data_IF_978571488323
#
_entry.id   IF_978571488323
#
_cell.length_a   1.000
_cell.length_b   1.000
_cell.length_c   1.000
_cell.angle_alpha   90.00
_cell.angle_beta   90.00
_cell.angle_gamma   90.00
#
_symmetry.space_group_name_H-M   'P 1'
#
loop_
_entity.id
_entity.type
_entity.pdbx_description
1 polymer ?
#
# COMPACT_ATOMS: atom_id res chain seq x y z
N UNK A 1 16.78 -13.31 16.90
CA UNK A 1 16.18 -12.48 17.76
C UNK A 1 16.34 -10.88 18.16
N UNK A 2 17.49 -10.70 18.21
CA UNK A 2 18.21 -8.85 18.21
C UNK A 2 17.98 -8.21 17.00
N UNK A 3 18.05 -8.74 15.39
CA UNK A 3 17.44 -8.15 14.52
C UNK A 3 15.64 -7.71 14.44
N UNK A 4 15.07 -9.21 14.35
CA UNK A 4 13.89 -9.18 14.65
C UNK A 4 12.95 -7.89 15.24
N UNK A 5 13.78 -7.66 16.59
CA UNK A 5 13.20 -6.93 17.19
C UNK A 5 13.69 -5.34 16.80
N UNK A 6 14.69 -5.37 16.56
CA UNK A 6 15.16 -3.84 15.86
C UNK A 6 14.33 -3.48 14.58
N UNK A 7 13.90 -4.92 13.98
CA UNK A 7 13.33 -3.95 13.04
C UNK A 7 11.52 -3.73 12.96
N UNK A 8 11.09 -5.22 14.44
CA UNK A 8 10.12 -4.18 14.60
C UNK A 8 9.78 -2.99 15.13
N UNK A 9 10.53 -2.57 16.01
CA UNK A 9 10.38 -1.09 16.71
C UNK A 9 10.66 0.22 16.02
N UNK A 10 11.53 -0.15 14.55
CA UNK A 10 11.87 0.66 13.56
C UNK A 10 10.75 0.62 12.67
N UNK A 11 9.94 -0.58 12.59
CA UNK A 11 8.43 -0.35 11.79
C UNK A 11 7.28 0.35 12.30
N UNK A 12 7.65 0.03 14.07
CA UNK A 12 6.22 0.92 14.82
C UNK A 12 6.27 2.14 14.85
N UNK A 13 7.74 2.72 14.74
CA UNK A 13 7.83 4.46 14.70
C UNK A 13 7.66 4.95 13.20
N UNK A 14 7.46 4.01 12.75
CA UNK A 14 6.89 4.96 11.33
C UNK A 14 5.50 4.85 11.17
N UNK A 15 5.29 5.65 10.00
CA UNK A 15 3.51 5.72 10.36
C UNK A 15 2.86 4.50 9.68
N UNK A 16 1.57 4.34 9.90
CA UNK A 16 0.69 4.98 10.99
C UNK A 16 0.85 4.88 12.10
N UNK A 17 1.76 3.84 12.88
CA UNK A 17 2.01 3.68 14.24
C UNK A 17 2.29 4.92 15.33
N UNK A 18 3.20 5.37 14.83
CA UNK A 18 4.28 6.49 15.42
C UNK A 18 4.54 6.16 16.83
N UNK A 19 4.95 5.34 17.20
CA UNK A 19 5.07 4.72 18.71
C UNK A 19 6.58 5.22 19.15
N UNK A 20 7.04 6.22 19.05
CA UNK A 20 8.44 6.92 19.61
C UNK A 20 9.47 6.82 20.03
N UNK A 21 8.21 6.73 21.63
CA UNK A 21 8.86 6.27 22.93
C UNK A 21 9.29 4.43 22.88
N UNK A 22 9.05 3.44 21.48
CA UNK A 22 9.84 2.32 21.71
C UNK A 22 11.17 2.43 21.48
N UNK A 23 12.04 1.50 22.40
CA UNK A 23 13.34 1.39 21.87
C UNK A 23 13.32 -0.23 22.27
N UNK A 24 14.60 -1.07 21.88
CA UNK A 24 14.78 -2.19 21.80
C UNK A 24 14.52 -3.09 23.14
N UNK A 25 15.05 -1.91 24.55
CA UNK A 25 14.77 -2.42 25.92
C UNK A 25 13.44 -2.28 26.15
N UNK A 26 13.18 -1.19 25.65
CA UNK A 26 11.24 -0.99 26.30
C UNK A 26 10.29 -1.18 26.19
N UNK A 27 10.68 -2.29 24.21
CA UNK A 27 9.61 -3.12 23.62
C UNK A 27 9.98 -4.21 24.12
N UNK A 28 11.27 -5.06 24.49
CA UNK A 28 11.50 -6.32 25.14
C UNK A 28 10.72 -5.96 26.52
N UNK A 29 11.00 -5.44 27.32
CA UNK A 29 10.60 -5.42 28.83
C UNK A 29 8.95 -4.48 28.49
N UNK A 30 8.12 -5.09 27.61
CA UNK A 30 6.62 -5.24 27.88
C UNK A 30 5.93 -6.67 27.75
N UNK A 31 5.26 -6.35 29.21
CA UNK A 31 4.28 -7.44 29.67
C UNK A 31 3.79 -8.68 28.47
N UNK A 32 3.18 -9.36 28.26
CA UNK A 32 2.40 -10.11 27.31
C UNK A 32 1.24 -10.06 27.15
N UNK A 33 0.36 -9.10 28.17
CA UNK A 33 -0.86 -8.28 27.86
C UNK A 33 -0.27 -7.05 26.98
N UNK A 34 0.45 -6.37 27.16
CA UNK A 34 1.14 -5.17 26.92
C UNK A 34 1.43 -5.35 24.97
N UNK A 35 2.11 -6.51 25.01
CA UNK A 35 2.62 -6.67 23.46
C UNK A 35 1.10 -7.42 22.60
N UNK A 36 0.10 -7.82 23.07
CA UNK A 36 -0.54 -8.51 22.63
C UNK A 36 -1.95 -7.37 22.24
N UNK A 37 -2.14 -6.34 23.10
CA UNK A 37 -2.21 -4.90 22.25
C UNK A 37 -2.14 -4.43 21.22
N UNK A 38 -0.38 -4.36 21.15
CA UNK A 38 0.25 -3.75 20.26
C UNK A 38 0.17 -4.89 19.00
N UNK A 39 -0.05 -6.18 18.96
CA UNK A 39 -0.53 -6.86 17.89
C UNK A 39 -1.94 -6.23 17.64
N UNK A 40 -2.76 -6.28 18.46
CA UNK A 40 -3.81 -6.08 17.99
C UNK A 40 -4.49 -4.65 17.58
N UNK A 41 -3.53 -3.54 17.89
CA UNK A 41 -3.01 -2.24 17.26
C UNK A 41 -2.42 -2.48 15.84
N UNK A 42 -1.67 -3.22 15.73
CA UNK A 42 -1.31 -3.79 14.42
C UNK A 42 -2.81 -4.49 13.45
N UNK A 43 -3.15 -5.21 13.95
CA UNK A 43 -4.68 -5.54 12.74
C UNK A 43 -5.32 -4.67 12.90
N UNK A 44 -5.69 -3.45 13.58
CA UNK A 44 -6.18 -2.24 13.54
C UNK A 44 -5.87 -1.61 12.49
N UNK A 45 -4.94 -1.67 11.89
CA UNK A 45 -4.12 -0.91 11.09
C UNK A 45 -4.28 -1.28 9.83
N UNK A 46 -3.95 -2.74 9.90
CA UNK A 46 -4.13 -3.97 8.45
C UNK A 46 -5.62 -3.92 8.37
N UNK A 47 -6.69 -4.12 8.86
CA UNK A 47 -7.72 -4.24 9.01
C UNK A 47 -8.72 -3.35 9.59
N UNK A 48 -8.43 -1.90 9.41
CA UNK A 48 -9.49 -0.99 9.46
C UNK A 48 -10.32 -0.95 9.85
N UNK A 49 -11.58 -2.00 9.51
CA UNK A 49 -12.81 -2.14 8.75
C UNK A 49 -13.30 -3.22 9.74
N UNK A 50 -12.38 -3.96 9.82
CA UNK A 50 -13.29 -4.94 11.53
C UNK A 50 -12.82 -4.06 12.50
N UNK A 51 -14.19 -3.64 13.06
CA UNK A 51 -14.24 -2.63 14.21
C UNK A 51 -13.38 -3.64 15.43
N UNK A 52 -13.47 -4.86 15.46
CA UNK A 52 -13.22 -6.12 16.48
C UNK A 52 -11.64 -5.24 17.04
N UNK A 53 -11.32 -4.56 15.90
CA UNK A 53 -9.45 -4.64 16.40
C UNK A 53 -9.49 -3.72 17.02
N UNK A 54 -10.22 -2.08 17.41
CA UNK A 54 -9.88 -1.68 18.00
C UNK A 54 -10.78 -1.26 19.29
N UNK A 55 -10.39 -2.27 19.99
CA UNK A 55 -10.77 -3.03 21.66
C UNK A 55 -9.35 -2.65 22.35
N UNK A 56 -9.41 -2.27 23.42
CA UNK A 56 -8.54 -2.71 24.53
C UNK A 56 -8.58 -4.35 24.92
N UNK A 57 -7.65 -4.92 24.58
CA UNK A 57 -7.69 -6.30 25.11
C UNK A 57 -8.03 -6.95 26.59
N UNK A 58 -7.41 -5.90 27.52
CA UNK A 58 -8.40 -6.21 28.75
C UNK A 58 -9.89 -6.05 29.38
N UNK A 59 -10.56 -5.41 28.34
CA UNK A 59 -12.40 -5.93 28.02
C UNK A 59 -12.96 -6.93 27.59
N UNK A 60 -11.76 -7.80 26.92
CA UNK A 60 -11.56 -9.30 26.21
C UNK A 60 -10.93 -10.01 26.67
N UNK A 61 -12.12 -11.69 27.17
CA UNK A 61 -11.47 -12.48 27.63
C UNK A 61 -10.17 -12.82 26.84
N UNK A 62 -9.44 -13.86 27.47
CA UNK A 62 -7.85 -13.68 26.40
C UNK A 62 -8.12 -15.39 25.63
N UNK A 63 -8.71 -16.07 25.87
CA UNK A 63 -9.19 -17.16 25.10
C UNK A 63 -10.35 -16.74 23.97
N UNK A 64 -10.49 -15.50 23.21
CA UNK A 64 -11.66 -14.35 22.56
C UNK A 64 -10.62 -13.88 21.74
N UNK A 65 -9.79 -13.52 22.44
CA UNK A 65 -8.66 -12.19 21.90
C UNK A 65 -7.75 -13.34 21.08
N UNK A 66 -7.30 -14.42 21.64
CA UNK A 66 -6.64 -15.56 20.59
C UNK A 66 -7.59 -15.65 19.73
N UNK A 67 -8.42 -16.61 19.62
CA UNK A 67 -9.93 -16.51 18.43
C UNK A 67 -9.59 -15.55 17.55
N UNK A 68 -9.70 -14.78 17.92
CA UNK A 68 -9.86 -13.45 17.18
C UNK A 68 -8.30 -13.22 16.46
N UNK A 69 -7.47 -13.04 17.04
CA UNK A 69 -6.06 -13.47 16.26
C UNK A 69 -6.02 -14.39 15.66
N UNK A 70 -5.94 -15.48 15.81
CA UNK A 70 -6.51 -16.98 14.77
C UNK A 70 -6.76 -16.46 13.70
N UNK A 71 -8.12 -16.15 13.59
CA UNK A 71 -8.73 -15.91 12.62
C UNK A 71 -8.33 -14.83 11.54
N UNK A 72 -7.89 -13.97 12.21
CA UNK A 72 -7.33 -12.59 11.23
C UNK A 72 -6.15 -13.20 10.91
N UNK A 73 -5.42 -13.93 11.18
CA UNK A 73 -4.20 -14.40 10.76
C UNK A 73 -4.40 -15.74 9.63
N UNK A 74 -5.52 -16.62 9.90
CA UNK A 74 -5.48 -17.28 9.21
C UNK A 74 -6.12 -16.69 7.86
N UNK A 75 -7.33 -15.77 7.89
CA UNK A 75 -7.42 -15.07 6.71
C UNK A 75 -6.69 -14.40 6.20
N UNK A 76 -5.73 -13.72 6.69
CA UNK A 76 -4.36 -12.81 5.84
C UNK A 76 -3.36 -13.41 5.48
N UNK A 77 -3.36 -15.07 5.49
CA UNK A 77 -2.99 -16.42 5.21
C UNK A 77 -1.62 -16.40 5.73
N UNK A 78 -1.49 -15.91 6.79
CA UNK A 78 0.00 -16.43 8.09
C UNK A 78 -0.39 -18.03 7.70
N UNK A 79 1.63 -18.37 8.00
CA UNK A 79 1.62 -19.97 8.43
C UNK A 79 2.94 -19.95 9.43
N UNK A 80 2.81 -20.25 10.35
CA UNK A 80 3.63 -20.41 11.36
C UNK A 80 4.97 -21.30 11.27
N UNK A 81 6.12 -20.31 11.74
CA UNK A 81 7.43 -20.94 10.80
C UNK A 81 7.60 -22.44 11.86
N UNK A 82 7.19 -22.36 13.13
CA UNK A 82 7.35 -23.49 13.73
C UNK A 82 6.77 -24.64 13.45
N UNK A 83 6.91 -26.09 13.45
CA UNK A 83 5.81 -27.16 13.06
C UNK A 83 5.26 -26.82 14.35
N UNK A 84 5.03 -26.39 15.03
CA UNK A 84 3.95 -26.13 16.66
C UNK A 84 2.67 -26.80 16.50
N UNK A 85 2.43 -27.79 16.70
CA UNK A 85 0.87 -27.98 17.29
C UNK A 85 0.05 -27.29 17.45
N UNK A 86 -1.40 -26.71 16.61
CA UNK A 86 -2.31 -25.86 16.68
C UNK A 86 -2.69 -25.43 17.62
N UNK A 87 -2.86 -26.15 18.91
CA UNK A 87 -3.40 -26.22 20.25
C UNK A 87 -1.91 -25.83 20.91
N UNK A 88 -0.92 -25.93 20.75
CA UNK A 88 0.13 -25.00 21.46
C UNK A 88 0.54 -23.81 20.97
N UNK A 89 0.20 -23.52 19.30
CA UNK A 89 0.43 -22.40 18.81
C UNK A 89 -0.75 -21.42 19.62
N UNK A 90 -2.22 -21.85 20.01
CA UNK A 90 -3.11 -21.48 20.60
C UNK A 90 -2.40 -20.81 21.72
N UNK A 91 -2.39 -21.86 22.84
CA UNK A 91 -2.07 -21.34 23.95
C UNK A 91 -1.02 -20.51 24.53
N UNK A 92 0.41 -20.66 23.44
CA UNK A 92 1.30 -19.54 23.38
C UNK A 92 0.76 -17.87 22.92
N UNK A 93 -0.28 -17.96 21.75
CA UNK A 93 -0.87 -17.03 21.89
C UNK A 93 -1.91 -16.13 22.68
N UNK A 94 -2.73 -17.56 23.10
CA UNK A 94 -3.49 -16.73 24.32
C UNK A 94 -2.47 -16.06 26.33
N UNK A 95 -1.51 -16.64 26.41
CA UNK A 95 -0.43 -16.45 27.06
C UNK A 95 0.29 -15.66 26.44
N UNK A 96 0.09 -14.69 25.21
CA UNK A 96 1.28 -13.51 24.74
C UNK A 96 2.95 -13.52 24.68
N UNK A 97 3.12 -15.48 24.01
CA UNK A 97 4.55 -15.65 24.73
C UNK A 97 5.37 -14.56 23.16
N UNK A 98 6.07 -14.02 23.90
CA UNK A 98 6.99 -13.35 22.76
C UNK A 98 7.65 -14.35 21.38
N UNK A 99 8.14 -15.33 21.63
CA UNK A 99 8.28 -16.37 20.52
C UNK A 99 7.22 -16.59 19.59
N UNK A 100 6.20 -16.34 19.93
CA UNK A 100 4.71 -16.13 18.88
C UNK A 100 4.75 -15.19 18.08
N UNK A 101 4.06 -14.13 19.05
CA UNK A 101 4.38 -12.79 19.12
C UNK A 101 5.25 -11.89 18.28
N UNK A 102 6.60 -11.99 18.07
CA UNK A 102 7.38 -11.17 17.83
C UNK A 102 7.68 -11.85 15.95
N UNK A 103 7.35 -12.95 16.00
CA UNK A 103 7.53 -13.32 14.73
C UNK A 103 6.28 -13.05 13.92
N UNK A 104 5.00 -12.29 14.44
CA UNK A 104 3.59 -12.73 13.80
C UNK A 104 4.02 -10.94 13.44
N UNK A 105 4.16 -9.95 14.53
CA UNK A 105 5.05 -8.86 14.21
C UNK A 105 5.42 -8.41 12.94
N UNK A 106 6.91 -9.24 13.05
CA UNK A 106 7.45 -9.06 12.02
C UNK A 106 6.47 -9.51 10.21
N UNK A 107 6.19 -10.42 10.31
CA UNK A 107 5.56 -10.70 9.59
C UNK A 107 4.42 -9.73 9.01
N UNK A 108 3.36 -9.22 9.83
CA UNK A 108 2.88 -8.31 9.24
C UNK A 108 3.48 -7.14 8.60
N UNK A 109 4.39 -6.15 9.62
CA UNK A 109 4.91 -5.42 9.42
C UNK A 109 6.12 -5.05 8.10
N UNK A 110 6.33 -6.36 7.88
CA UNK A 110 7.17 -6.75 6.33
C UNK A 110 6.22 -6.29 5.37
N UNK A 111 5.32 -6.36 4.97
CA UNK A 111 3.90 -6.85 3.97
C UNK A 111 2.77 -5.85 4.43
N UNK A 112 2.85 -4.61 4.51
CA UNK A 112 1.68 -3.92 5.20
C UNK A 112 0.76 -4.03 4.60
N UNK A 113 1.00 -3.61 3.16
CA UNK A 113 0.51 -3.05 1.90
C UNK A 113 -0.41 -4.38 1.68
N UNK A 114 0.33 -5.17 1.31
CA UNK A 114 -0.09 -6.80 0.79
C UNK A 114 -0.88 -7.32 1.74
N UNK A 115 -0.40 -7.24 2.75
CA UNK A 115 -1.57 -7.87 4.11
C UNK A 115 -2.89 -6.99 4.10
N UNK A 116 -3.32 -5.09 3.47
CA UNK A 116 -4.16 -4.58 3.92
C UNK A 116 -4.66 -5.14 2.57
N UNK A 117 -4.39 -5.44 1.71
CA UNK A 117 -5.13 -5.84 0.00
C UNK A 117 -5.88 -6.73 0.57
N UNK A 118 -4.96 -8.26 1.15
CA UNK A 118 -5.66 -9.23 1.60
C UNK A 118 -6.83 -9.21 2.51
N UNK A 119 -6.98 -8.52 3.31
CA UNK A 119 -7.55 -7.71 4.74
C UNK A 119 -9.46 -7.32 3.64
N UNK A 120 -8.72 -6.31 3.00
CA UNK A 120 -10.15 -5.70 2.22
C UNK A 120 -10.52 -7.21 1.04
N UNK A 121 -9.48 -7.43 0.08
CA UNK A 121 -10.19 -8.90 -0.25
C UNK A 121 -11.21 -9.84 0.94
N UNK A 122 -10.20 -10.61 1.60
CA UNK A 122 -11.32 -11.43 3.04
C UNK A 122 -12.63 -11.00 3.20
N UNK A 123 -12.95 -9.84 3.34
CA UNK A 123 -13.97 -9.27 3.26
C UNK A 123 -15.27 -9.81 2.58
N UNK A 124 -14.63 -9.48 0.92
CA UNK A 124 -16.13 -9.93 -0.04
C UNK A 124 -15.35 -11.28 -0.32
N UNK A 125 -14.71 -12.09 -0.60
CA UNK A 125 -14.09 -13.04 -0.66
C UNK A 125 -13.96 -14.36 -0.32
N UNK A 126 -14.45 -14.05 1.42
CA UNK A 126 -14.53 -15.05 2.65
C UNK A 126 -16.33 -16.06 2.11
N UNK A 127 -15.84 -16.97 1.60
CA UNK A 127 -17.06 -17.65 1.35
C UNK A 127 -17.90 -18.05 2.46
N UNK A 128 -19.18 -17.89 2.99
CA UNK A 128 -20.25 -18.57 3.66
C UNK A 128 -20.30 -19.91 3.25
N UNK A 129 -19.52 -20.77 4.28
CA UNK A 129 -20.09 -22.30 4.35
C UNK A 129 -21.38 -22.27 4.75
N UNK A 130 -22.35 -22.71 3.44
CA UNK A 130 -23.57 -23.11 3.74
C UNK A 130 -23.86 -24.53 3.67
N UNK A 131 -24.29 -25.21 5.46
CA UNK A 131 -24.41 -26.55 5.28
C UNK A 131 -25.72 -26.74 3.81
N UNK A 132 -25.03 -28.45 3.54
CA UNK A 132 -25.77 -28.24 2.42
C UNK A 132 -27.97 -29.07 2.91
N UNK A 133 -28.19 -29.18 4.14
CA UNK A 133 -29.18 -28.95 4.34
C UNK A 133 -30.03 -27.89 3.74
N UNK A 134 -29.36 -26.90 4.63
CA UNK A 134 -30.33 -25.46 3.89
C UNK A 134 -29.93 -25.22 2.41
N UNK A 135 -29.18 -25.85 1.14
CA UNK A 135 -29.06 -25.53 0.41
C UNK A 135 -30.27 -26.96 -0.47
N UNK A 136 -31.34 -27.13 0.20
CA UNK A 136 -32.02 -27.69 -0.01
C UNK A 136 -33.37 -27.05 -0.59
N UNK A 137 -33.47 -25.97 0.01
CA UNK A 137 -34.36 -24.88 -0.46
C UNK A 137 -33.91 -23.91 -1.33
N UNK A 138 -35.18 -24.07 -2.14
CA UNK A 138 -34.38 -23.36 -4.16
C UNK A 138 -34.27 -21.93 -3.64
N UNK A 139 -34.51 -21.04 -2.36
CA UNK A 139 -34.93 -19.71 -1.99
C UNK A 139 -33.20 -19.58 -1.62
N UNK A 140 -32.57 -19.96 -0.95
CA UNK A 140 -31.18 -20.12 -0.25
C UNK A 140 -30.25 -21.02 -1.17
N UNK A 141 -31.02 -22.05 -1.93
CA UNK A 141 -29.39 -22.25 -3.63
C UNK A 141 -29.37 -21.43 -4.05
N UNK A 142 -30.36 -20.28 -4.62
CA UNK A 142 -30.38 -18.62 -5.74
C UNK A 142 -29.97 -18.26 -5.43
N UNK A 143 -29.87 -17.84 -4.00
CA UNK A 143 -28.90 -17.03 -3.10
C UNK A 143 -27.85 -16.76 -3.35
N UNK A 144 -27.17 -18.21 -2.61
CA UNK A 144 -25.98 -18.74 -2.42
C UNK A 144 -25.33 -18.60 -4.18
N UNK A 145 -26.09 -19.25 -5.08
CA UNK A 145 -24.86 -19.00 -6.73
C UNK A 145 -25.18 -17.62 -6.69
N UNK A 146 -26.10 -16.99 -6.64
CA UNK A 146 -26.10 -15.28 -6.98
C UNK A 146 -24.79 -14.77 -6.39
N UNK A 147 -24.76 -15.39 -5.14
CA UNK A 147 -23.32 -14.58 -4.39
C UNK A 147 -21.97 -14.95 -4.93
N UNK A 148 -22.20 -16.28 -5.08
CA UNK A 148 -20.97 -16.73 -5.80
C UNK A 148 -20.98 -15.98 -7.33
N UNK A 149 -21.68 -15.81 -7.50
CA UNK A 149 -21.23 -15.29 -9.42
C UNK A 149 -20.92 -13.41 -9.23
N UNK A 150 -21.72 -12.56 -7.91
CA UNK A 150 -21.25 -11.33 -7.51
C UNK A 150 -19.66 -11.53 -6.62
N UNK A 151 -19.75 -12.44 -6.54
CA UNK A 151 -17.78 -12.64 -5.99
C UNK A 151 -17.21 -12.59 -7.41
N UNK A 152 -17.20 -13.41 -7.96
CA UNK A 152 -16.42 -13.66 -9.10
C UNK A 152 -16.54 -12.25 -9.86
N UNK A 153 -18.19 -11.88 -10.27
CA UNK A 153 -17.79 -10.15 -10.59
C UNK A 153 -17.01 -9.15 -9.98
N UNK A 154 -16.59 -9.16 -8.93
CA UNK A 154 -15.72 -8.69 -7.91
C UNK A 154 -14.32 -8.87 -8.30
N UNK A 155 -14.16 -10.07 -8.40
CA UNK A 155 -12.95 -10.44 -8.87
C UNK A 155 -12.19 -9.86 -9.98
N UNK A 156 -12.81 -10.09 -11.08
CA UNK A 156 -12.33 -9.37 -12.09
C UNK A 156 -12.61 -8.30 -12.39
N UNK A 157 -13.62 -7.50 -11.30
CA UNK A 157 -13.51 -5.74 -11.31
C UNK A 157 -12.29 -4.86 -11.04
N UNK A 158 -12.24 -5.34 -9.89
CA UNK A 158 -11.17 -5.49 -9.17
C UNK A 158 -9.68 -6.14 -9.53
N UNK A 159 -9.18 -6.78 -10.48
CA UNK A 159 -8.20 -7.13 -11.00
C UNK A 159 -8.06 -6.21 -11.94
N UNK A 160 -8.64 -5.69 -12.79
CA UNK A 160 -9.15 -4.59 -14.07
C UNK A 160 -8.61 -3.06 -13.29
N UNK A 161 -9.40 -3.07 -11.76
CA UNK A 161 -8.99 -1.88 -11.28
C UNK A 161 -7.41 -1.87 -10.98
N UNK A 162 -6.80 -2.75 -10.54
CA UNK A 162 -5.25 -2.80 -10.34
C UNK A 162 -4.73 -2.58 -11.57
N UNK A 163 -4.69 -2.99 -12.13
CA UNK A 163 -3.84 -2.68 -13.86
C UNK A 163 -3.81 -1.73 -14.43
N UNK A 164 -5.31 -0.97 -13.91
CA UNK A 164 -4.98 0.27 -14.16
C UNK A 164 -4.09 1.38 -12.86
N UNK A 165 -4.71 0.94 -12.22
CA UNK A 165 -3.91 1.65 -10.92
C UNK A 165 -2.14 1.35 -10.82
N UNK A 166 -1.96 0.32 -11.50
CA UNK A 166 -0.55 -0.14 -11.40
C UNK A 166 0.29 0.78 -12.43
N UNK A 167 -0.23 1.77 -13.70
CA UNK A 167 0.24 2.55 -13.79
C UNK A 167 0.51 4.36 -13.17
N UNK A 168 0.68 4.28 -11.82
CA UNK A 168 0.84 5.73 -11.48
C UNK A 168 1.77 6.62 -12.08
N UNK A 169 2.90 6.09 -12.09
CA UNK A 169 3.91 6.80 -12.54
C UNK A 169 3.96 7.60 -13.81
N UNK A 170 3.14 7.34 -14.86
CA UNK A 170 2.89 7.78 -15.84
C UNK A 170 2.20 9.42 -15.55
N UNK A 171 1.51 9.62 -15.01
CA UNK A 171 0.47 11.10 -14.15
C UNK A 171 0.92 11.53 -13.78
N UNK A 172 1.86 11.30 -12.71
CA UNK A 172 2.84 12.36 -11.58
C UNK A 172 3.78 12.57 -12.84
N UNK A 173 4.98 11.85 -13.49
CA UNK A 173 5.71 12.22 -14.43
C UNK A 173 5.48 13.42 -15.29
N UNK A 174 4.22 12.79 -16.23
CA UNK A 174 3.25 13.61 -17.17
C UNK A 174 3.24 14.89 -16.17
N UNK A 175 2.85 15.43 -14.96
CA UNK A 175 2.95 16.55 -14.44
C UNK A 175 4.11 16.92 -14.19
N UNK A 176 4.86 16.46 -13.90
CA UNK A 176 6.17 17.08 -13.42
C UNK A 176 6.83 17.75 -14.93
N UNK A 177 6.87 16.39 -16.25
CA UNK A 177 7.05 17.49 -17.44
C UNK A 177 6.51 18.47 -18.17
N UNK A 178 5.11 18.64 -17.80
CA UNK A 178 4.13 19.65 -17.70
C UNK A 178 4.89 20.77 -18.13
N UNK A 179 5.16 20.87 -16.31
CA UNK A 179 5.68 21.74 -15.74
C UNK A 179 7.17 21.91 -15.67
N UNK A 180 7.78 21.61 -16.10
CA UNK A 180 9.10 21.96 -16.94
C UNK A 180 9.07 22.25 -18.22
N UNK A 181 8.40 21.57 -19.17
CA UNK A 181 8.08 22.49 -20.50
C UNK A 181 7.61 24.45 -19.68
N UNK A 182 6.69 24.47 -19.14
CA UNK A 182 6.36 25.51 -19.09
C UNK A 182 7.00 26.53 -18.20
N UNK A 183 8.33 25.77 -17.46
CA UNK A 183 9.40 26.78 -16.44
C UNK A 183 10.44 27.15 -18.19
N UNK A 184 10.55 26.28 -18.43
CA UNK A 184 11.25 26.37 -19.40
C UNK A 184 11.11 27.35 -20.85
N UNK A 185 9.34 27.12 -21.33
CA UNK A 185 8.80 28.06 -22.25
C UNK A 185 8.81 29.35 -21.47
N UNK A 186 8.57 29.73 -20.62
CA UNK A 186 8.35 31.22 -19.80
C UNK A 186 9.79 31.70 -19.81
N UNK A 187 11.26 30.99 -19.25
CA UNK A 187 12.36 31.33 -19.44
C UNK A 187 12.92 31.82 -21.08
N UNK A 188 12.73 30.83 -21.96
CA UNK A 188 12.68 30.99 -23.30
C UNK A 188 12.12 32.50 -23.81
N UNK A 189 10.84 32.73 -22.89
CA UNK A 189 9.62 34.09 -23.87
C UNK A 189 10.86 35.27 -22.78
N UNK A 190 11.15 34.90 -21.72
CA UNK A 190 11.95 36.46 -20.79
C UNK A 190 13.30 36.41 -21.85
N UNK A 191 14.12 35.12 -21.92
CA UNK A 191 15.32 35.57 -22.76
C UNK A 191 14.79 36.39 -24.44
N UNK A 192 13.62 35.96 -25.06
CA UNK A 192 13.34 36.80 -26.50
C UNK A 192 12.72 37.68 -26.10
N UNK A 193 12.25 38.49 -25.27
CA UNK A 193 11.82 39.86 -24.92
C UNK A 193 13.22 40.60 -24.27
N UNK A 194 13.90 40.21 -24.14
CA UNK A 194 15.28 40.60 -23.72
C UNK A 194 16.02 40.64 -24.93
N UNK A 195 16.49 40.26 -26.05
CA UNK A 195 17.08 40.15 -27.25
C UNK A 195 16.13 40.86 -28.18
N UNK A 196 15.02 40.69 -28.24
CA UNK A 196 14.02 42.25 -28.72
C UNK A 196 14.47 43.56 -28.27
N UNK A 197 14.57 43.68 -27.31
CA UNK A 197 14.66 45.15 -26.63
C UNK A 197 16.07 45.59 -27.52
N UNK A 198 17.25 44.22 -27.32
CA UNK A 198 18.66 44.97 -27.77
C UNK A 198 18.39 45.25 -29.47
N UNK A 199 17.60 44.36 -30.78
CA UNK A 199 17.82 44.12 -31.76
C UNK A 199 16.50 45.25 -32.14
N UNK A 200 16.09 46.22 -31.00
CA UNK A 200 14.91 47.13 -31.32
C UNK A 200 15.30 48.08 -32.48
N UNK A 201 16.52 48.81 -32.30
CA UNK A 201 17.26 49.68 -33.32
C UNK A 201 17.70 49.14 -34.55
N UNK A 202 17.55 48.41 -34.98
CA UNK A 202 18.12 47.33 -35.93
C UNK A 202 17.17 47.69 -37.06
N UNK A 203 17.12 47.79 -38.64
CA UNK A 203 16.24 47.96 -39.45
C UNK A 203 15.57 46.52 -39.66
N UNK A 204 13.99 46.75 -40.12
CA UNK A 204 13.57 45.17 -40.19
C UNK A 204 14.40 44.45 -41.13
N UNK A 205 14.16 44.94 -42.37
CA UNK A 205 14.97 44.40 -43.51
C UNK A 205 16.14 43.73 -43.20
N UNK A 206 17.12 44.36 -42.49
CA UNK A 206 18.72 43.42 -41.94
C UNK A 206 18.03 42.22 -40.91
N UNK A 207 16.86 41.83 -40.00
CA UNK A 207 16.31 40.97 -39.49
C UNK A 207 15.74 40.23 -40.06
N UNK A 208 15.00 40.24 -40.97
CA UNK A 208 14.84 39.50 -41.96
C UNK A 208 15.98 38.70 -42.98
N UNK A 209 16.90 39.48 -43.55
CA UNK A 209 17.95 38.78 -44.07
C UNK A 209 18.73 37.92 -43.50
N UNK A 210 18.58 38.03 -42.09
CA UNK A 210 20.00 37.38 -40.53
C UNK A 210 19.01 35.88 -40.37
N UNK A 211 17.20 36.26 -40.07
CA UNK A 211 16.42 34.70 -40.53
C UNK A 211 16.56 33.97 -41.84
N UNK A 212 16.52 34.49 -42.72
CA UNK A 212 16.60 33.84 -43.99
C UNK A 212 18.09 33.28 -44.11
N UNK A 213 19.16 33.73 -43.94
CA UNK A 213 20.56 32.94 -43.79
C UNK A 213 20.71 31.94 -42.85
N UNK A 214 19.89 32.16 -42.27
CA UNK A 214 20.03 31.57 -39.91
C UNK A 214 19.21 29.77 -41.02
N UNK A 215 18.19 30.14 -41.60
CA UNK A 215 17.29 29.26 -41.98
C UNK A 215 17.89 28.57 -43.32
N UNK A 216 19.07 29.25 -44.40
CA UNK A 216 19.53 28.13 -45.12
C UNK A 216 20.77 27.53 -44.45
N UNK A 217 21.47 28.01 -43.66
CA UNK A 217 22.50 27.41 -42.80
C UNK A 217 21.98 25.85 -42.04
N UNK A 218 20.91 26.11 -41.56
CA UNK A 218 20.01 24.95 -40.68
C UNK A 218 19.96 24.30 -42.15
N UNK A 219 19.36 24.04 -43.01
CA UNK A 219 18.86 23.35 -43.99
C UNK A 219 20.73 22.84 -44.68
N UNK A 220 21.20 23.57 -45.16
CA UNK A 220 22.77 22.90 -45.37
C UNK A 220 23.27 22.19 -44.47
N UNK A 221 23.09 22.60 -42.82
CA UNK A 221 23.93 21.37 -41.87
C UNK A 221 23.01 20.29 -42.22
N UNK A 222 21.38 20.13 -41.95
CA UNK A 222 20.79 18.71 -42.17
C UNK A 222 21.29 18.09 -43.45
N UNK A 223 21.34 19.13 -44.52
CA UNK A 223 21.65 18.07 -45.85
C UNK A 223 23.01 17.20 -46.28
N UNK A 224 24.13 17.97 -44.77
CA UNK A 224 25.45 17.50 -44.76
C UNK A 224 25.57 16.33 -43.91
N UNK A 225 24.65 16.21 -43.06
CA UNK A 225 24.25 15.38 -41.75
C UNK A 225 23.46 14.42 -42.28
N UNK A 226 23.00 14.25 -44.16
CA UNK A 226 22.00 12.92 -43.79
C UNK A 226 23.28 12.11 -44.67
#
# INVERSE_FOLDING_TARGET
MVEQLKFIVEQLKRPPFNRKDYNILTFDNLTNNQLLQVLTDVFAVVDPYDPSHKIDIRDEEPDKTATRHMNTLKMLGYRPKLETDVNTFRQNLVSGDKSVVFPILQWLLEKIPEHKERAYLGRYLSRIDVPSEFLSDPEIAEQHERSDELMEEFKEVHREYKELTSTPHTIEDLRRDIKQLEDEKETLQKRLEKQKTKVQKVPASQIELAKTYRQEVDKEEKLNNM
#
